data_IF_637667334036
#
_entry.id   IF_637667334036
#
_cell.length_a   1.000
_cell.length_b   1.000
_cell.length_c   1.000
_cell.angle_alpha   90.00
_cell.angle_beta   90.00
_cell.angle_gamma   90.00
#
_symmetry.space_group_name_H-M   'P 1'
#
loop_
_entity.id
_entity.type
_entity.pdbx_description
1 polymer ?
#
# COMPACT_ATOMS: atom_id res chain seq x y z
N UNK A 1 28.62 -74.70 -5.72
CA UNK A 1 27.42 -74.44 -4.82
C UNK A 1 27.35 -73.45 -4.55
N UNK A 2 28.00 -72.29 -5.29
CA UNK A 2 27.82 -70.48 -4.45
C UNK A 2 27.05 -69.82 -5.74
N UNK A 3 27.37 -70.04 -6.89
CA UNK A 3 26.27 -69.60 -8.25
C UNK A 3 25.48 -69.48 -8.31
N UNK A 4 24.39 -70.45 -7.66
CA UNK A 4 22.96 -70.24 -7.74
C UNK A 4 21.99 -69.08 -7.11
N UNK A 5 22.85 -68.74 -5.99
CA UNK A 5 22.68 -68.25 -5.14
C UNK A 5 22.25 -66.14 -5.28
N UNK A 6 23.43 -66.04 -6.05
CA UNK A 6 23.99 -64.92 -6.58
C UNK A 6 22.68 -64.52 -7.70
N UNK A 7 22.13 -65.42 -8.31
CA UNK A 7 21.19 -65.12 -8.99
C UNK A 7 19.92 -64.98 -9.24
N UNK A 8 19.20 -65.35 -7.91
CA UNK A 8 18.66 -65.12 -7.17
C UNK A 8 18.21 -64.26 -6.43
N UNK A 9 19.22 -63.42 -6.05
CA UNK A 9 18.89 -62.29 -5.04
C UNK A 9 18.96 -60.89 -6.61
N UNK A 10 19.75 -61.11 -7.83
CA UNK A 10 19.70 -60.16 -8.80
C UNK A 10 18.39 -60.37 -9.14
N UNK A 11 17.81 -61.17 -9.17
CA UNK A 11 16.46 -61.09 -9.62
C UNK A 11 15.56 -60.69 -8.56
N UNK A 12 15.31 -60.64 -7.52
CA UNK A 12 14.37 -60.51 -6.34
C UNK A 12 14.68 -58.74 -6.21
N UNK A 13 16.09 -58.12 -6.63
CA UNK A 13 16.87 -56.86 -6.71
C UNK A 13 15.60 -55.79 -7.86
N UNK A 14 15.70 -56.53 -9.01
CA UNK A 14 15.13 -56.09 -9.74
C UNK A 14 13.42 -56.08 -10.34
N UNK A 15 12.97 -56.38 -9.07
CA UNK A 15 11.50 -56.62 -9.00
C UNK A 15 11.00 -55.61 -8.40
N UNK A 16 12.23 -54.88 -7.40
CA UNK A 16 12.23 -53.52 -6.56
C UNK A 16 11.95 -52.46 -7.40
N UNK A 17 12.60 -52.24 -8.35
CA UNK A 17 12.98 -51.14 -8.76
C UNK A 17 11.94 -50.66 -9.67
N UNK A 18 10.49 -51.19 -9.95
CA UNK A 18 9.12 -51.04 -10.92
C UNK A 18 7.84 -50.52 -10.05
N UNK A 19 8.21 -49.73 -9.34
CA UNK A 19 7.22 -48.47 -8.52
C UNK A 19 7.56 -47.41 -8.72
N UNK A 20 7.97 -46.99 -10.09
CA UNK A 20 8.15 -45.73 -10.84
C UNK A 20 6.40 -44.93 -10.74
N UNK A 21 5.87 -44.58 -10.16
CA UNK A 21 4.87 -43.71 -10.23
C UNK A 21 5.24 -42.60 -10.88
N UNK A 22 4.69 -42.52 -12.09
CA UNK A 22 4.55 -41.79 -13.21
C UNK A 22 3.68 -40.61 -12.63
N UNK A 23 4.60 -39.84 -11.63
CA UNK A 23 3.73 -38.64 -11.34
C UNK A 23 3.44 -37.74 -12.51
N UNK A 24 2.30 -37.67 -13.16
CA UNK A 24 1.39 -37.11 -14.12
C UNK A 24 1.31 -35.68 -13.38
N UNK A 25 2.29 -34.91 -14.00
CA UNK A 25 2.27 -33.10 -13.83
C UNK A 25 0.33 -33.16 -13.71
N UNK A 26 0.01 -32.59 -12.58
CA UNK A 26 -1.14 -32.41 -12.07
C UNK A 26 -1.43 -31.15 -12.50
N UNK A 27 -2.49 -31.03 -13.49
CA UNK A 27 -2.66 -29.44 -14.57
C UNK A 27 -3.23 -28.86 -12.92
N UNK A 28 -2.38 -27.86 -12.77
CA UNK A 28 -2.91 -26.88 -11.33
C UNK A 28 -3.99 -25.96 -11.83
N UNK A 29 -4.90 -25.81 -13.42
CA UNK A 29 -5.90 -25.35 -13.19
C UNK A 29 -7.16 -26.00 -12.69
N UNK A 30 -6.79 -27.51 -12.40
CA UNK A 30 -8.01 -28.20 -11.67
C UNK A 30 -8.10 -27.59 -9.94
N UNK A 31 -7.23 -26.92 -9.81
CA UNK A 31 -6.85 -26.49 -8.49
C UNK A 31 -7.48 -25.37 -8.14
N UNK A 32 -7.36 -24.22 -8.84
CA UNK A 32 -8.17 -22.78 -9.14
C UNK A 32 -8.28 -22.40 -10.28
N UNK A 33 -9.42 -21.57 -10.00
CA UNK A 33 -9.64 -21.26 -11.23
C UNK A 33 -10.00 -19.72 -10.75
N UNK A 34 -8.96 -19.10 -10.67
CA UNK A 34 -9.04 -17.98 -10.76
C UNK A 34 -9.31 -16.71 -11.38
N UNK A 35 -9.52 -15.33 -11.19
CA UNK A 35 -9.83 -14.59 -12.14
C UNK A 35 -8.62 -14.17 -13.15
N UNK A 36 -7.39 -13.94 -12.14
CA UNK A 36 -5.96 -14.17 -13.01
C UNK A 36 -5.56 -12.69 -12.50
N UNK A 37 -6.20 -12.32 -11.55
CA UNK A 37 -6.17 -10.92 -10.73
C UNK A 37 -3.99 -11.36 -9.62
N UNK A 38 -4.12 -13.01 -9.45
CA UNK A 38 -2.72 -12.81 -8.50
C UNK A 38 -1.82 -11.95 -9.50
N UNK A 39 -1.43 -12.37 -10.46
CA UNK A 39 -0.64 -11.49 -11.29
C UNK A 39 0.26 -10.31 -10.80
N UNK A 40 -1.27 -9.55 -10.51
CA UNK A 40 -0.97 -8.05 -10.37
C UNK A 40 -0.67 -7.47 -9.07
N UNK A 41 -0.74 -8.82 -8.24
CA UNK A 41 -0.63 -8.67 -6.58
C UNK A 41 1.49 -8.43 -6.54
N UNK A 42 2.13 -8.01 -6.04
CA UNK A 42 3.23 -7.64 -5.73
C UNK A 42 3.76 -8.59 -4.16
N UNK A 43 4.85 -8.76 -4.35
CA UNK A 43 5.33 -9.32 -2.81
C UNK A 43 5.24 -8.50 -1.85
N UNK A 44 4.34 -9.11 -0.84
CA UNK A 44 4.85 -8.44 0.85
C UNK A 44 5.60 -7.92 1.11
N UNK A 45 5.83 -6.41 1.59
CA UNK A 45 7.31 -6.22 1.99
C UNK A 45 7.34 -6.50 3.50
N UNK A 46 8.29 -7.39 4.07
CA UNK A 46 8.18 -7.67 5.35
C UNK A 46 8.61 -6.78 6.47
N UNK A 47 7.99 -6.79 7.85
CA UNK A 47 8.00 -5.34 8.39
C UNK A 47 9.45 -5.11 8.43
N UNK A 48 10.53 -5.72 8.59
CA UNK A 48 12.28 -5.11 9.00
C UNK A 48 12.36 -5.07 7.35
N UNK A 49 11.99 -4.90 6.08
CA UNK A 49 12.20 -3.70 4.98
C UNK A 49 11.34 -3.05 5.08
N UNK A 50 10.49 -2.73 5.62
CA UNK A 50 9.44 -1.90 5.01
C UNK A 50 9.37 -0.66 5.60
N UNK A 51 10.76 -0.04 5.41
CA UNK A 51 11.43 1.74 5.52
C UNK A 51 11.09 2.39 4.26
N UNK A 52 9.94 3.84 5.21
CA UNK A 52 10.01 4.23 4.53
C UNK A 52 11.19 5.73 4.25
N UNK A 53 11.66 6.02 3.04
CA UNK A 53 12.51 6.85 3.41
C UNK A 53 11.98 8.49 3.39
N UNK A 54 10.79 8.56 2.81
CA UNK A 54 9.88 10.13 2.93
C UNK A 54 9.42 10.09 4.32
N UNK A 55 9.16 9.51 5.24
CA UNK A 55 9.10 9.74 6.47
C UNK A 55 10.06 9.18 7.28
N UNK A 56 11.21 8.63 7.07
CA UNK A 56 12.06 8.51 7.77
C UNK A 56 11.92 7.70 8.79
N UNK A 57 11.01 5.96 8.58
CA UNK A 57 10.54 5.23 9.63
C UNK A 57 10.37 3.80 8.84
N UNK A 58 10.24 3.09 9.80
CA UNK A 58 10.15 1.82 9.61
C UNK A 58 8.20 1.75 9.88
N UNK A 59 7.10 1.22 8.77
CA UNK A 59 5.72 1.06 9.19
C UNK A 59 5.92 -0.19 9.98
N UNK A 60 4.80 -0.12 10.48
CA UNK A 60 4.28 -1.20 11.56
C UNK A 60 3.35 -2.14 10.43
N UNK A 61 2.57 -1.95 9.76
CA UNK A 61 2.07 -2.34 8.77
C UNK A 61 2.33 -2.52 7.71
N UNK A 62 2.40 -3.50 6.59
CA UNK A 62 2.62 -3.70 5.53
C UNK A 62 1.08 -4.04 4.44
N UNK A 63 1.73 -2.89 3.69
CA UNK A 63 1.01 -2.70 2.10
C UNK A 63 1.24 -3.59 1.04
N UNK A 64 -0.13 -3.96 0.55
CA UNK A 64 -0.06 -5.10 -0.24
C UNK A 64 -0.01 -3.73 -1.48
N UNK A 65 1.31 -3.68 -2.21
CA UNK A 65 1.18 -2.98 -3.54
C UNK A 65 0.50 -4.07 -4.83
N UNK A 66 -0.04 -3.47 -5.53
CA UNK A 66 0.03 -3.91 -6.91
C UNK A 66 0.35 -3.38 -7.42
N UNK A 67 0.75 -3.89 -9.46
CA UNK A 67 1.48 -3.77 -9.87
C UNK A 67 0.26 -2.57 -10.93
N UNK A 68 0.61 -1.64 -10.59
CA UNK A 68 -0.05 -0.29 -10.96
C UNK A 68 -0.28 -0.32 -12.63
N UNK A 69 1.14 -0.29 -13.22
CA UNK A 69 1.44 -0.32 -14.35
C UNK A 69 0.90 -1.21 -15.42
N UNK A 70 0.34 -2.59 -14.99
CA UNK A 70 -0.18 -3.29 -15.65
C UNK A 70 -1.57 -3.80 -15.41
N UNK A 71 -2.23 -2.96 -14.20
CA UNK A 71 -3.63 -2.54 -13.85
C UNK A 71 -4.05 -1.65 -14.75
N UNK A 72 -3.06 -0.57 -15.39
CA UNK A 72 -3.90 0.80 -16.02
C UNK A 72 -4.05 -0.08 -17.31
N UNK A 73 -3.06 -1.18 -17.79
CA UNK A 73 -3.02 -1.65 -19.00
C UNK A 73 -4.10 -2.09 -19.16
N UNK A 74 -4.56 -3.35 -18.55
CA UNK A 74 -5.30 -4.57 -18.60
C UNK A 74 -6.50 -4.00 -18.35
N UNK A 75 -7.13 -2.96 -17.19
CA UNK A 75 -8.13 -2.71 -17.07
C UNK A 75 -8.90 -1.11 -17.54
N UNK A 76 -7.65 -0.52 -18.59
CA UNK A 76 -7.73 1.10 -19.01
C UNK A 76 -7.95 1.62 -17.95
N UNK A 77 -7.46 1.98 -16.58
CA UNK A 77 -7.58 3.02 -15.76
C UNK A 77 -6.83 3.47 -15.66
N UNK A 78 -7.13 4.88 -15.32
CA UNK A 78 -5.91 6.09 -15.13
C UNK A 78 -5.04 5.80 -13.82
N UNK A 79 -4.10 6.43 -13.73
CA UNK A 79 -3.41 6.34 -12.38
C UNK A 79 -3.95 6.48 -10.91
N UNK A 80 -4.87 7.85 -11.13
CA UNK A 80 -5.63 7.54 -9.85
C UNK A 80 -6.33 6.81 -9.34
N UNK A 81 -7.28 6.10 -10.16
CA UNK A 81 -7.85 5.30 -10.32
C UNK A 81 -7.21 4.04 -9.81
N UNK A 82 -6.34 3.33 -10.43
CA UNK A 82 -5.43 2.51 -10.12
C UNK A 82 -4.74 2.57 -8.49
N UNK A 83 -4.59 3.48 -8.29
CA UNK A 83 -4.15 4.00 -6.71
C UNK A 83 -5.21 4.23 -5.78
N UNK A 84 -6.32 4.30 -6.52
CA UNK A 84 -7.71 4.60 -5.34
C UNK A 84 -8.12 3.55 -4.56
N UNK A 85 -7.78 2.36 -5.95
CA UNK A 85 -8.31 0.70 -5.89
C UNK A 85 -6.94 0.23 -4.56
N UNK A 86 -5.47 0.45 -4.66
CA UNK A 86 -4.62 -0.25 -3.98
C UNK A 86 -5.08 0.81 -2.86
N UNK A 87 -5.47 1.63 -2.73
CA UNK A 87 -5.90 2.01 -1.18
C UNK A 87 -6.60 1.57 -0.82
N UNK A 88 -7.73 1.46 -1.38
CA UNK A 88 -9.19 1.32 -0.97
C UNK A 88 -9.42 -0.34 -0.73
N UNK A 89 -8.41 -1.13 -0.96
CA UNK A 89 -7.79 -3.14 -1.16
C UNK A 89 -7.26 -2.52 0.16
N UNK A 90 -6.47 -2.03 0.49
CA UNK A 90 -5.54 -2.07 1.78
C UNK A 90 -6.13 -1.84 2.98
N UNK A 91 -7.20 -1.06 2.81
CA UNK A 91 -8.18 -0.79 3.92
C UNK A 91 -8.87 -1.70 4.27
N UNK A 92 -9.28 -2.56 3.23
CA UNK A 92 -10.30 -4.09 3.69
C UNK A 92 -9.26 -4.82 3.89
N UNK A 93 -7.93 -4.96 3.55
CA UNK A 93 -7.24 -6.51 3.11
C UNK A 93 -6.28 -5.73 5.34
N UNK A 94 -6.20 -5.07 5.30
CA UNK A 94 -5.38 -4.07 6.70
C UNK A 94 -6.80 -4.46 8.00
N UNK A 95 -8.00 -4.45 7.56
CA UNK A 95 -9.16 -4.56 8.69
C UNK A 95 -9.03 -6.27 8.80
N UNK A 96 -8.93 -6.85 7.97
CA UNK A 96 -8.77 -8.67 8.03
C UNK A 96 -7.26 -9.23 8.69
N UNK A 97 -6.45 -8.29 8.89
CA UNK A 97 -5.27 -8.52 9.24
C UNK A 97 -4.96 -8.24 10.82
N UNK A 98 -6.14 -7.33 10.93
CA UNK A 98 -6.43 -7.22 12.57
C UNK A 98 -6.19 -8.37 13.28
N UNK A 99 -6.76 -9.69 12.66
CA UNK A 99 -6.87 -11.04 13.70
C UNK A 99 -5.76 -11.71 12.78
N UNK A 100 -5.03 -12.08 14.18
CA UNK A 100 -3.42 -12.86 13.81
C UNK A 100 -3.86 -13.97 13.18
N UNK A 101 -4.77 -14.23 13.80
CA UNK A 101 -5.20 -16.32 13.12
C UNK A 101 -5.88 -15.88 11.83
N UNK A 102 -5.86 -14.49 11.03
CA UNK A 102 -6.75 -14.58 9.57
C UNK A 102 -5.60 -15.24 8.60
N UNK A 103 -6.29 -16.52 7.89
CA UNK A 103 -6.18 -16.75 6.56
C UNK A 103 -6.47 -16.29 5.41
N UNK A 104 -5.82 -15.79 4.65
CA UNK A 104 -7.03 -14.91 3.62
C UNK A 104 -6.01 -16.34 2.30
N UNK A 105 -6.79 -16.10 1.40
CA UNK A 105 -6.54 -17.47 0.00
C UNK A 105 -6.69 -15.82 -0.89
N UNK A 106 -5.80 -16.44 -1.77
CA UNK A 106 -6.10 -15.64 -3.36
C UNK A 106 -7.81 -14.94 -3.70
N UNK A 107 -8.59 -16.24 -3.38
CA UNK A 107 -9.92 -15.98 -3.74
C UNK A 107 -10.29 -14.80 -2.68
N UNK A 108 -10.16 -14.91 -1.40
CA UNK A 108 -10.46 -13.79 -0.33
C UNK A 108 -9.53 -12.41 -0.71
N UNK A 109 -8.45 -12.53 -1.54
CA UNK A 109 -7.84 -10.84 -2.14
C UNK A 109 -8.43 -10.98 -3.39
N UNK A 110 -8.73 -11.65 -4.17
CA UNK A 110 -9.91 -11.38 -5.11
C UNK A 110 -11.20 -10.39 -4.75
N UNK A 111 -12.03 -11.54 -3.72
CA UNK A 111 -12.76 -10.78 -3.20
C UNK A 111 -12.69 -9.11 -2.56
N UNK A 112 -11.94 -9.08 -2.25
CA UNK A 112 -11.21 -7.27 -1.55
C UNK A 112 -10.97 -6.24 -2.71
N UNK A 113 -10.22 -7.07 -3.31
CA UNK A 113 -9.63 -6.48 -4.78
C UNK A 113 -11.49 -6.11 -5.69
N UNK A 114 -12.26 -7.01 -5.85
CA UNK A 114 -13.43 -6.44 -6.70
C UNK A 114 -14.27 -5.65 -6.28
N UNK A 115 -14.27 -5.57 -4.75
CA UNK A 115 -15.26 -4.17 -3.67
C UNK A 115 -14.41 -2.92 -4.26
N UNK A 116 -13.41 -2.99 -3.93
CA UNK A 116 -12.22 -1.88 -3.49
C UNK A 116 -12.54 -1.18 -5.03
N UNK A 117 -12.37 -1.84 -5.99
CA UNK A 117 -12.53 -1.82 -8.30
C UNK A 117 -13.98 -0.87 -8.14
N UNK A 118 -14.71 -1.64 -7.54
CA UNK A 118 -16.30 -1.47 -7.66
C UNK A 118 -16.43 -0.39 -6.96
N UNK A 119 -16.10 0.19 -5.69
CA UNK A 119 -15.74 1.49 -5.09
C UNK A 119 -15.60 1.99 -5.72
N UNK A 120 -14.41 2.55 -6.13
CA UNK A 120 -13.57 3.53 -6.79
C UNK A 120 -14.10 3.71 -8.11
N UNK A 121 -14.45 2.33 -9.07
CA UNK A 121 -15.56 3.27 -10.08
C UNK A 121 -16.53 3.60 -9.86
N UNK A 122 -17.33 3.32 -9.11
CA UNK A 122 -18.37 4.13 -8.08
C UNK A 122 -18.46 5.68 -7.87
N UNK A 123 -17.28 5.81 -7.82
CA UNK A 123 -16.26 7.49 -7.16
C UNK A 123 -16.69 7.09 -5.72
N UNK A 124 -16.66 6.19 -4.86
CA UNK A 124 -16.43 5.80 -3.84
C UNK A 124 -15.26 5.86 -3.61
N UNK A 125 -14.21 6.70 -3.59
CA UNK A 125 -12.82 6.71 -3.62
C UNK A 125 -12.33 6.28 -1.74
N UNK A 126 -10.89 6.27 -1.84
CA UNK A 126 -10.42 6.14 -0.29
C UNK A 126 -9.90 7.28 0.06
N UNK A 127 -9.82 8.35 -0.75
CA UNK A 127 -9.59 9.54 -0.41
C UNK A 127 -10.10 10.96 -1.53
N UNK A 128 -10.51 11.70 -1.36
CA UNK A 128 -11.18 12.53 -2.19
C UNK A 128 -10.87 14.25 -1.62
N UNK A 129 -9.97 14.66 -2.98
CA UNK A 129 -9.43 15.63 -2.73
C UNK A 129 -10.49 16.86 -2.57
N UNK A 130 -10.73 17.88 -1.78
CA UNK A 130 -11.58 18.63 -1.10
C UNK A 130 -11.36 19.74 -1.91
N UNK A 131 -12.34 20.40 -2.66
CA UNK A 131 -12.51 21.48 -3.42
C UNK A 131 -12.09 23.05 -3.19
N UNK A 132 -11.58 23.05 -1.87
CA UNK A 132 -11.14 24.33 -1.16
C UNK A 132 -9.97 24.93 -1.97
N UNK A 133 -9.83 26.72 -2.42
CA UNK A 133 -9.08 26.97 -2.84
C UNK A 133 -7.64 26.99 -2.30
N UNK A 134 -7.16 27.04 -1.16
CA UNK A 134 -6.13 26.85 -0.77
C UNK A 134 -6.10 25.06 0.54
N UNK A 135 -5.15 24.63 0.59
CA UNK A 135 -4.76 23.28 0.56
C UNK A 135 -3.60 23.61 1.97
N UNK A 136 -3.81 23.17 3.05
CA UNK A 136 -3.21 22.45 4.15
C UNK A 136 -2.43 21.56 3.85
N UNK A 137 -1.51 20.90 3.49
CA UNK A 137 -0.82 19.40 4.28
C UNK A 137 -0.25 19.73 5.07
N UNK A 138 -0.32 18.84 6.26
CA UNK A 138 0.47 18.75 6.71
C UNK A 138 1.12 17.16 7.43
N UNK A 139 2.76 17.97 7.41
CA UNK A 139 3.21 16.37 7.24
C UNK A 139 3.03 16.19 8.69
N UNK A 140 2.91 14.64 9.24
CA UNK A 140 3.02 14.64 10.83
C UNK A 140 4.28 13.28 11.01
N UNK A 141 5.05 12.59 9.76
CA UNK A 141 6.05 11.63 10.39
C UNK A 141 7.32 12.29 11.09
N UNK A 142 7.54 13.59 11.13
CA UNK A 142 8.68 14.27 12.28
C UNK A 142 7.75 14.45 13.26
N UNK A 143 7.16 13.97 13.79
CA UNK A 143 6.27 13.66 15.34
C UNK A 143 6.58 12.44 15.65
N UNK A 144 6.51 11.56 15.00
CA UNK A 144 6.40 9.82 14.76
C UNK A 144 7.91 9.69 15.31
N UNK A 145 8.77 10.13 14.66
CA UNK A 145 10.20 10.06 14.76
C UNK A 145 10.87 10.22 15.75
N UNK A 146 9.79 11.33 16.19
CA UNK A 146 10.54 11.83 17.53
C UNK A 146 9.49 11.78 18.70
N UNK A 147 9.74 10.74 19.44
CA UNK A 147 8.14 10.58 20.39
C UNK A 147 7.92 11.77 22.04
N UNK A 148 8.85 12.75 21.31
CA UNK A 148 8.65 13.58 22.72
C UNK A 148 6.99 14.54 22.68
N UNK A 149 6.94 14.37 24.04
CA UNK A 149 5.35 14.97 23.81
C UNK A 149 5.27 16.49 23.88
N UNK A 150 6.10 17.21 23.25
CA UNK A 150 6.36 18.56 23.34
C UNK A 150 5.82 18.79 21.92
N UNK A 151 6.78 17.63 20.95
CA UNK A 151 6.46 17.87 19.58
C UNK A 151 4.54 17.81 19.11
N UNK A 152 4.18 16.35 19.90
CA UNK A 152 2.27 16.20 19.68
C UNK A 152 1.46 17.35 20.11
N UNK A 153 2.36 18.27 21.07
CA UNK A 153 1.36 19.25 22.02
C UNK A 153 1.73 20.30 20.44
N UNK A 154 2.57 20.36 19.97
CA UNK A 154 2.88 21.71 19.07
C UNK A 154 2.01 21.18 18.20
N UNK A 155 2.16 20.09 17.52
CA UNK A 155 0.65 19.57 16.44
C UNK A 155 -0.63 19.87 17.12
N UNK A 156 -0.88 19.52 17.88
CA UNK A 156 -2.14 19.40 18.65
C UNK A 156 -2.55 21.09 18.66
N UNK A 157 -1.77 22.25 18.80
CA UNK A 157 -1.88 23.20 19.28
C UNK A 157 -1.93 24.11 17.73
N UNK A 158 -1.20 23.68 16.51
CA UNK A 158 -1.32 24.02 15.32
C UNK A 158 -2.68 23.87 14.78
N UNK A 159 -2.89 22.30 15.12
CA UNK A 159 -4.00 21.55 14.16
C UNK A 159 -5.47 22.81 14.84
N UNK A 160 -5.19 23.36 16.11
CA UNK A 160 -6.35 24.40 16.51
C UNK A 160 -6.84 25.46 16.21
N UNK A 161 -5.28 25.74 15.54
CA UNK A 161 -5.02 27.20 14.92
C UNK A 161 -5.62 27.92 14.12
N UNK A 162 -5.89 29.21 14.35
CA UNK A 162 -6.66 29.43 13.34
C UNK A 162 -6.12 29.76 11.81
N UNK A 163 -5.46 29.28 11.47
CA UNK A 163 -4.13 29.43 10.49
C UNK A 163 -5.27 28.55 9.58
N UNK A 164 -5.36 27.20 9.86
CA UNK A 164 -6.78 26.56 9.08
C UNK A 164 -8.21 27.50 8.36
N UNK A 165 -8.35 28.89 9.29
CA UNK A 165 -9.71 28.88 8.95
C UNK A 165 -9.91 29.32 7.18
N UNK A 166 -8.77 29.67 6.79
CA UNK A 166 -8.47 29.99 5.48
C UNK A 166 -8.14 29.32 4.21
N UNK A 167 -8.46 27.75 4.88
CA UNK A 167 -8.17 26.70 3.68
C UNK A 167 -8.64 25.68 4.38
N UNK A 168 -8.68 24.37 3.83
CA UNK A 168 -8.52 22.64 4.25
C UNK A 168 -7.37 21.99 4.90
N UNK A 169 -7.38 21.41 5.83
CA UNK A 169 -6.40 21.20 6.63
C UNK A 169 -6.13 19.44 6.35
N UNK A 170 -5.41 18.88 5.60
CA UNK A 170 -5.04 17.44 5.52
C UNK A 170 -4.25 16.76 6.33
N UNK A 171 -3.84 15.89 6.84
CA UNK A 171 -2.79 15.08 7.67
C UNK A 171 -2.10 14.24 6.47
N UNK A 172 -0.64 14.52 6.28
CA UNK A 172 -0.29 13.57 5.57
C UNK A 172 1.19 12.81 5.92
N UNK A 173 0.89 11.47 5.98
CA UNK A 173 2.08 10.43 6.67
C UNK A 173 2.38 9.75 5.41
N UNK A 174 3.92 9.19 5.08
CA UNK A 174 4.09 8.28 4.49
C UNK A 174 4.07 6.72 5.17
N UNK A 175 4.66 6.76 6.98
CA UNK A 175 4.57 6.10 7.88
C UNK A 175 3.32 5.47 7.87
N UNK A 176 2.50 6.46 8.45
CA UNK A 176 1.08 5.35 8.86
C UNK A 176 0.27 5.23 7.63
N UNK A 177 -0.73 4.08 8.28
CA UNK A 177 -2.06 3.82 7.21
C UNK A 177 -2.97 4.97 8.00
N UNK A 178 -4.19 5.29 7.23
CA UNK A 178 -5.04 5.90 7.61
C UNK A 178 -5.73 5.87 8.77
N UNK A 179 -5.98 4.34 9.38
CA UNK A 179 -6.70 4.25 10.44
C UNK A 179 -5.45 4.06 11.46
N UNK A 180 -4.04 4.24 11.02
CA UNK A 180 -3.47 4.71 12.54
C UNK A 180 -3.56 6.13 13.20
N UNK A 181 -3.84 7.01 11.72
CA UNK A 181 -3.99 8.36 11.92
C UNK A 181 -5.03 8.71 12.50
N UNK A 182 -6.37 7.86 12.12
CA UNK A 182 -7.37 8.17 12.92
C UNK A 182 -7.72 7.84 14.25
N UNK A 183 -6.84 6.46 14.57
CA UNK A 183 -6.76 6.11 16.16
C UNK A 183 -5.85 7.18 17.16
N UNK A 184 -4.73 8.14 16.12
CA UNK A 184 -4.33 9.09 17.25
C UNK A 184 -5.21 10.08 17.21
N UNK A 185 -5.77 10.71 16.29
CA UNK A 185 -6.48 11.86 16.38
C UNK A 185 -8.21 11.41 16.03
N UNK A 186 -8.81 11.06 16.98
CA UNK A 186 -10.45 10.77 16.96
C UNK A 186 -10.80 11.84 17.11
N UNK A 187 -11.88 12.25 16.33
CA UNK A 187 -12.95 12.72 16.31
C UNK A 187 -13.15 14.46 15.84
N UNK A 188 -11.05 14.03 14.90
CA UNK A 188 -11.25 15.72 13.92
C UNK A 188 -11.74 15.29 12.46
N UNK A 189 -12.26 16.15 12.26
CA UNK A 189 -12.85 16.48 10.92
C UNK A 189 -11.91 16.71 9.75
N UNK A 190 -10.51 15.90 9.79
CA UNK A 190 -9.92 16.10 8.76
C UNK A 190 -9.60 14.64 7.68
N UNK A 191 -9.24 15.73 6.58
CA UNK A 191 -8.91 13.84 5.60
C UNK A 191 -7.38 13.61 5.63
N UNK A 192 -7.49 12.88 5.31
CA UNK A 192 -5.73 11.97 5.60
C UNK A 192 -4.89 11.30 4.48
N UNK A 193 -4.13 12.17 4.04
CA UNK A 193 -3.26 11.13 3.34
C UNK A 193 -2.18 10.02 3.85
N UNK A 194 -2.64 9.08 3.93
CA UNK A 194 -1.92 7.93 4.30
C UNK A 194 -0.89 7.24 3.59
N UNK A 195 -0.26 6.08 4.03
CA UNK A 195 0.98 5.50 3.50
C UNK A 195 0.25 4.73 2.16
N UNK A 196 -0.87 4.37 2.30
CA UNK A 196 -1.67 3.18 1.00
C UNK A 196 -1.69 3.99 -0.21
N UNK A 197 -1.70 5.53 0.15
CA UNK A 197 -1.05 6.63 -1.47
C UNK A 197 -0.15 7.04 -2.34
N UNK A 198 1.06 6.23 -1.02
CA UNK A 198 2.20 6.48 -1.55
C UNK A 198 2.85 5.76 -2.79
N UNK A 199 3.25 5.52 -4.19
CA UNK A 199 3.48 4.90 -5.00
C UNK A 199 4.81 4.75 -5.42
N UNK A 200 4.95 3.58 -6.13
CA UNK A 200 6.31 3.46 -6.66
C UNK A 200 6.39 3.54 -8.60
N UNK A 201 4.91 4.14 -8.64
CA UNK A 201 4.98 4.07 -10.67
C UNK A 201 4.63 5.75 -10.38
N UNK A 202 4.83 6.28 -11.41
CA UNK A 202 4.15 7.91 -11.87
C UNK A 202 3.26 7.68 -12.78
N UNK A 203 2.80 9.13 -12.99
CA UNK A 203 1.28 9.37 -13.38
C UNK A 203 1.33 8.43 -14.94
N UNK A 204 1.77 7.56 -15.24
CA UNK A 204 1.79 7.03 -16.78
C UNK A 204 1.81 5.20 -16.45
N UNK A 205 2.28 5.13 -14.85
CA UNK A 205 2.05 3.83 -15.01
C UNK A 205 3.55 3.44 -14.80
N UNK A 206 4.44 4.20 -15.16
CA UNK A 206 5.66 3.61 -15.19
C UNK A 206 6.13 3.79 -13.90
N UNK A 207 7.00 2.42 -13.53
CA UNK A 207 7.87 2.22 -12.44
C UNK A 207 8.95 3.09 -12.05
N UNK A 208 9.05 3.59 -10.63
CA UNK A 208 9.91 5.40 -10.49
C UNK A 208 10.59 4.55 -9.25
N UNK A 209 11.64 4.98 -8.94
CA UNK A 209 12.84 4.61 -7.41
C UNK A 209 12.08 5.54 -6.23
N UNK A 210 11.59 5.00 -5.23
CA UNK A 210 10.82 5.02 -4.14
C UNK A 210 9.62 5.29 -4.03
N UNK A 211 9.61 5.25 -2.94
CA UNK A 211 7.36 6.06 -3.10
C UNK A 211 7.32 7.03 -2.81
N UNK A 212 6.60 7.58 -3.90
CA UNK A 212 6.41 9.15 -3.86
C UNK A 212 4.62 9.38 -3.95
N UNK A 213 4.28 10.59 -3.65
CA UNK A 213 3.04 11.28 -3.92
C UNK A 213 2.71 12.27 -4.64
N UNK A 214 2.02 12.41 -5.96
CA UNK A 214 1.86 13.33 -6.53
C UNK A 214 0.89 14.36 -6.18
N UNK A 215 0.57 14.80 -6.12
CA UNK A 215 -0.06 16.31 -5.67
C UNK A 215 -0.57 16.76 -6.68
N UNK A 216 -0.23 16.90 -7.92
CA UNK A 216 -0.82 17.11 -9.43
C UNK A 216 -1.98 15.93 -10.13
N UNK A 217 -1.78 15.03 -9.42
CA UNK A 217 -2.76 13.83 -9.71
C UNK A 217 -3.39 14.17 -8.80
N UNK A 218 -3.58 14.64 -7.60
CA UNK A 218 -4.83 14.38 -6.60
C UNK A 218 -5.23 15.40 -6.67
N UNK A 219 -5.14 16.82 -6.75
CA UNK A 219 -5.41 18.31 -6.51
C UNK A 219 -5.64 19.12 -7.52
N UNK A 220 -6.21 19.88 -8.09
CA UNK A 220 -6.96 20.88 -9.04
C UNK A 220 -5.53 21.86 -8.96
N UNK A 221 -5.10 22.39 -10.35
CA UNK A 221 -4.17 22.91 -10.65
C UNK A 221 -4.36 24.68 -10.18
N UNK A 222 -5.53 24.67 -10.13
CA UNK A 222 -5.80 26.38 -9.45
C UNK A 222 -5.40 26.08 -7.94
N UNK A 223 -5.41 25.21 -7.15
CA UNK A 223 -5.38 24.89 -5.60
C UNK A 223 -4.15 25.73 -5.04
N UNK A 224 -4.72 26.72 -4.21
CA UNK A 224 -2.86 27.05 -3.53
C UNK A 224 -2.52 25.58 -2.32
N UNK A 225 -1.71 25.51 -2.66
CA UNK A 225 -1.01 24.70 -1.51
C UNK A 225 -0.30 24.23 -1.00
N UNK A 226 0.07 24.38 0.49
CA UNK A 226 0.50 24.99 1.33
C UNK A 226 0.79 23.33 1.98
N UNK A 227 2.07 23.53 2.21
CA UNK A 227 2.70 22.49 3.23
C UNK A 227 3.74 22.51 4.19
N UNK A 228 3.27 21.93 5.16
CA UNK A 228 3.50 22.39 6.73
C UNK A 228 4.75 20.93 7.18
N UNK A 229 5.54 21.94 7.30
CA UNK A 229 6.97 20.47 8.28
C UNK A 229 6.87 20.94 9.57
N UNK A 230 7.64 20.29 10.61
CA UNK A 230 8.72 20.66 11.84
C UNK A 230 10.04 21.61 11.15
N UNK A 231 10.44 20.74 10.58
CA UNK A 231 11.85 21.24 9.90
C UNK A 231 11.74 22.09 8.76
N UNK A 232 12.74 22.58 8.59
CA UNK A 232 12.83 23.14 8.08
C UNK A 232 12.68 23.21 6.12
N UNK A 233 11.71 23.63 5.63
CA UNK A 233 11.51 23.35 4.57
C UNK A 233 12.23 22.71 3.29
N UNK A 234 12.46 21.39 3.41
CA UNK A 234 13.26 21.01 1.75
C UNK A 234 12.44 20.53 1.12
N UNK A 235 12.31 20.99 -0.14
CA UNK A 235 11.75 20.16 -0.88
C UNK A 235 12.38 18.56 -1.47
N UNK A 236 11.15 17.88 -1.01
CA UNK A 236 10.83 16.53 -1.01
C UNK A 236 11.07 16.00 -2.14
N UNK A 237 11.93 15.33 -2.81
CA UNK A 237 11.61 14.71 -4.24
C UNK A 237 10.43 13.87 -4.37
N UNK A 238 10.38 13.53 -3.54
CA UNK A 238 8.89 12.04 -2.62
C UNK A 238 7.61 12.63 -2.70
N UNK A 239 7.42 14.13 -2.90
CA UNK A 239 6.33 14.53 -2.90
C UNK A 239 5.96 15.56 -3.90
N UNK A 240 5.58 14.98 -5.18
CA UNK A 240 5.63 15.82 -6.57
C UNK A 240 4.97 16.83 -6.72
N UNK A 241 4.56 17.95 -7.21
CA UNK A 241 4.08 18.78 -7.82
C UNK A 241 3.99 20.65 -6.96
N UNK A 242 3.55 21.11 -7.37
CA UNK A 242 3.54 22.60 -6.68
C UNK A 242 2.93 23.24 -5.59
N UNK A 243 3.62 23.31 -5.03
CA UNK A 243 3.08 23.62 -3.47
C UNK A 243 3.86 24.86 -2.82
N UNK A 244 4.11 25.66 -1.76
CA UNK A 244 4.89 26.31 -0.80
C UNK A 244 4.69 25.48 0.17
N UNK A 245 6.13 25.74 0.90
CA UNK A 245 6.33 24.84 1.76
C UNK A 245 6.70 26.09 3.41
N UNK A 246 6.06 25.84 4.28
CA UNK A 246 6.15 26.48 5.53
C UNK A 246 6.47 25.57 6.82
N UNK A 247 6.84 26.41 7.68
CA UNK A 247 6.83 25.34 9.08
C UNK A 247 5.81 26.07 10.17
N UNK A 248 5.65 24.88 10.91
CA UNK A 248 4.82 25.45 12.12
C UNK A 248 5.91 24.88 12.95
#
# INVERSE_FOLDING_TARGET
>A
MKTKFILSHLFVLSLITSCSTQLKNRDVTQYYSGMGLEKYFLSEIPTWANFSSVGNCFRSKSIQYLDIGALMKSFNLSFIDALQIQATFNEDYLGVKKDPNAKMTFKDLEIIYFKASQKVTGKINFFDAPDFKTIHLIWIDEILADKTLEKEKKLKSFLQSDVHNNGFPILVSACLTKSEIAEKFPGQSFKILSAELFSSYDNTGSAIPGLKLDLGTLFKANQNIIFYTQKSPRFNDDIRGNYKPLAY
#
